data_IF_477609911700
#
_entry.id   IF_477609911700
#
_cell.length_a   1.000
_cell.length_b   1.000
_cell.length_c   1.000
_cell.angle_alpha   90.00
_cell.angle_beta   90.00
_cell.angle_gamma   90.00
#
_symmetry.space_group_name_H-M   'P 1'
#
loop_
_entity.id
_entity.type
_entity.pdbx_description
1 polymer ?
#
# COMPACT_ATOMS: atom_id res chain seq x y z
N UNK A 1 -10.70 -2.42 14.06
CA UNK A 1 -9.29 -3.63 14.14
C UNK A 1 -8.04 -3.26 14.44
N UNK A 2 -7.68 -1.85 14.19
CA UNK A 2 -6.23 -1.21 14.75
C UNK A 2 -5.94 -0.84 13.34
N UNK A 3 -4.29 -0.30 13.35
CA UNK A 3 -4.07 -0.65 12.29
C UNK A 3 -2.97 -1.62 11.74
N UNK A 4 -2.84 -1.28 10.20
CA UNK A 4 -1.93 -2.14 9.79
C UNK A 4 -1.11 -3.34 9.88
N UNK A 5 0.09 -2.91 10.92
CA UNK A 5 0.70 -3.82 11.49
C UNK A 5 -0.17 -4.44 12.42
N UNK A 6 -0.70 -4.39 13.11
CA UNK A 6 -1.71 -4.90 14.12
C UNK A 6 -2.65 -5.69 13.54
N UNK A 7 -2.99 -5.66 12.05
CA UNK A 7 -3.99 -6.30 11.33
C UNK A 7 -3.31 -7.60 10.93
N UNK A 8 -1.51 -7.37 10.48
CA UNK A 8 -0.88 -8.21 10.12
C UNK A 8 -0.40 -9.08 11.21
N UNK A 9 -0.16 -8.69 12.42
CA UNK A 9 0.37 -9.50 13.35
C UNK A 9 -0.92 -10.59 14.14
N UNK A 10 -2.35 -9.85 13.77
CA UNK A 10 -3.58 -10.58 14.00
C UNK A 10 -3.55 -11.90 12.81
N UNK A 11 -3.66 -11.63 11.43
CA UNK A 11 -3.73 -12.69 10.78
C UNK A 11 -2.55 -13.56 11.05
N UNK A 12 -1.40 -13.58 11.20
CA UNK A 12 0.16 -14.56 11.23
C UNK A 12 -0.39 -15.25 12.84
N UNK A 13 -0.88 -14.47 13.81
CA UNK A 13 -1.23 -15.69 15.08
C UNK A 13 -2.70 -15.79 14.68
N UNK A 14 -3.26 -15.96 13.75
CA UNK A 14 -4.59 -16.47 13.36
C UNK A 14 -5.62 -15.86 14.25
N UNK A 15 -5.81 -14.44 14.63
CA UNK A 15 -6.64 -14.44 15.57
C UNK A 15 -7.48 -13.34 14.54
N UNK A 16 -7.29 -12.61 13.60
CA UNK A 16 -8.04 -12.32 12.49
C UNK A 16 -8.03 -13.25 11.17
N UNK A 17 -9.12 -13.46 10.54
CA UNK A 17 -8.92 -14.58 9.47
C UNK A 17 -8.38 -14.20 8.35
N UNK A 18 -9.01 -12.80 8.30
CA UNK A 18 -8.47 -12.52 6.34
C UNK A 18 -8.51 -10.83 6.65
N UNK A 19 -7.82 -10.18 6.20
CA UNK A 19 -7.49 -8.91 5.57
C UNK A 19 -7.01 -8.44 4.35
N UNK A 20 -7.28 -7.04 4.12
CA UNK A 20 -6.82 -6.04 2.80
C UNK A 20 -5.80 -5.06 3.16
N UNK A 21 -4.27 -4.96 2.31
CA UNK A 21 -4.23 -4.07 2.48
C UNK A 21 -3.08 -3.60 1.69
N UNK A 22 -2.12 -2.54 1.57
CA UNK A 22 -0.60 -2.30 0.36
C UNK A 22 0.28 -3.44 0.62
N UNK A 23 0.98 -3.77 -0.79
CA UNK A 23 1.60 -4.80 -0.43
C UNK A 23 3.09 -4.25 -0.19
N UNK A 24 3.19 -3.34 0.18
CA UNK A 24 4.45 -2.42 0.48
C UNK A 24 4.41 -2.25 2.52
N UNK A 25 3.43 -2.50 2.75
CA UNK A 25 3.55 -2.89 4.26
C UNK A 25 3.58 -4.00 5.01
N UNK A 26 3.01 -5.49 3.76
CA UNK A 26 3.65 -6.63 3.35
C UNK A 26 4.82 -6.89 3.88
N UNK A 27 5.68 -5.91 2.85
CA UNK A 27 7.18 -6.38 2.75
C UNK A 27 8.01 -6.13 3.94
N UNK A 28 7.60 -5.26 5.05
CA UNK A 28 8.15 -4.52 6.28
C UNK A 28 7.56 -6.09 7.40
N UNK A 29 7.03 -6.96 7.33
CA UNK A 29 6.68 -8.24 8.28
C UNK A 29 6.97 -9.44 7.10
N UNK A 30 6.29 -9.73 6.45
CA UNK A 30 6.20 -11.24 5.81
C UNK A 30 7.11 -11.31 4.40
N UNK A 31 7.02 -10.33 3.89
CA UNK A 31 7.85 -11.23 2.36
C UNK A 31 8.54 -9.54 1.85
N UNK A 32 10.12 -9.51 1.55
CA UNK A 32 10.70 -8.59 1.47
C UNK A 32 10.57 -8.30 0.27
N UNK A 33 10.73 -9.30 -0.64
CA UNK A 33 9.99 -9.74 -1.98
C UNK A 33 8.95 -8.47 -2.80
N UNK A 34 7.80 -7.87 -1.58
CA UNK A 34 6.86 -6.82 -2.11
C UNK A 34 7.60 -5.82 -2.27
N UNK A 35 8.96 -5.30 -2.03
CA UNK A 35 9.72 -3.83 -2.08
C UNK A 35 9.66 -3.87 -2.98
N UNK A 36 9.90 -4.51 -4.40
CA UNK A 36 9.81 -4.29 -5.74
C UNK A 36 8.93 -3.45 -6.00
N UNK A 37 7.41 -4.07 -6.02
CA UNK A 37 6.22 -3.37 -6.06
C UNK A 37 6.26 -1.68 -5.25
N UNK A 38 7.10 -1.20 -4.88
CA UNK A 38 7.19 0.18 -3.70
C UNK A 38 8.11 0.72 -4.84
N UNK A 39 8.97 0.02 -6.11
CA UNK A 39 10.09 0.60 -7.07
C UNK A 39 9.21 2.20 -7.96
N UNK A 40 10.03 3.11 -7.54
CA UNK A 40 8.85 4.11 -8.42
C UNK A 40 8.57 3.77 -10.31
N UNK A 41 7.81 4.32 -10.81
CA UNK A 41 7.69 4.00 -12.12
C UNK A 41 8.36 2.66 -12.42
N UNK A 42 8.21 1.42 -12.00
CA UNK A 42 8.44 0.17 -12.36
C UNK A 42 7.57 0.30 -13.38
N UNK A 43 6.20 0.07 -13.26
CA UNK A 43 5.14 0.22 -14.03
C UNK A 43 4.42 1.45 -14.80
N UNK A 44 4.49 0.65 -16.28
CA UNK A 44 4.66 1.67 -17.28
C UNK A 44 2.80 2.00 -17.09
N UNK A 45 2.22 0.94 -17.20
CA UNK A 45 0.61 1.25 -17.31
C UNK A 45 -0.13 0.30 -16.22
N UNK A 46 -1.39 0.09 -16.67
CA UNK A 46 -2.25 -1.27 -15.44
C UNK A 46 -1.99 -2.35 -16.25
N UNK A 47 -2.25 -2.22 -17.75
CA UNK A 47 -1.72 -3.63 -18.76
C UNK A 47 -0.85 -4.33 -18.02
N UNK A 48 0.52 -3.55 -18.05
CA UNK A 48 1.61 -4.13 -17.78
C UNK A 48 1.51 -4.50 -16.44
N UNK A 49 0.97 -3.96 -15.31
CA UNK A 49 0.56 -4.28 -13.85
C UNK A 49 -0.21 -5.95 -13.95
N UNK A 50 -1.20 -5.84 -14.62
CA UNK A 50 -2.06 -7.02 -14.91
C UNK A 50 -1.27 -8.32 -15.25
N UNK A 51 -0.10 -8.14 -16.22
CA UNK A 51 0.46 -8.83 -16.79
C UNK A 51 1.29 -9.66 -16.01
N UNK A 52 2.03 -9.10 -14.53
CA UNK A 52 3.12 -8.97 -14.15
C UNK A 52 2.27 -9.60 -13.36
N UNK A 53 1.38 -8.94 -12.77
CA UNK A 53 0.84 -9.61 -10.70
C UNK A 53 -0.28 -10.56 -10.98
N UNK A 54 -0.86 -11.06 -12.46
CA UNK A 54 -1.68 -12.38 -12.55
C UNK A 54 -0.99 -13.31 -13.14
N UNK A 55 0.59 -13.28 -13.45
CA UNK A 55 1.09 -13.88 -14.10
C UNK A 55 2.19 -14.58 -12.88
N UNK A 56 3.52 -15.32 -13.92
CA UNK A 56 4.21 -15.94 -13.12
C UNK A 56 5.37 -14.98 -11.81
N UNK A 57 5.67 -13.68 -12.29
CA UNK A 57 6.19 -12.96 -11.37
C UNK A 57 5.58 -12.69 -9.91
N UNK A 58 4.11 -12.66 -10.24
CA UNK A 58 3.08 -12.44 -9.33
C UNK A 58 3.12 -13.66 -8.20
N UNK A 59 3.24 -14.66 -8.65
CA UNK A 59 3.13 -16.35 -8.16
C UNK A 59 4.30 -16.20 -7.37
N UNK A 60 5.27 -15.92 -7.88
CA UNK A 60 6.87 -15.76 -7.49
C UNK A 60 7.14 -14.82 -6.18
N UNK A 61 6.18 -13.70 -5.90
CA UNK A 61 6.46 -12.55 -5.08
C UNK A 61 5.35 -13.31 -3.66
N UNK A 62 4.49 -14.35 -3.77
CA UNK A 62 4.29 -14.64 -2.59
C UNK A 62 4.41 -16.02 -1.87
N UNK A 63 5.92 -16.56 -2.89
CA UNK A 63 6.83 -17.32 -1.89
C UNK A 63 7.09 -16.99 -0.31
N UNK A 64 6.99 -17.61 0.69
CA UNK A 64 7.52 -17.26 1.79
C UNK A 64 6.47 -16.92 2.66
N UNK A 65 5.18 -16.95 2.14
CA UNK A 65 4.19 -15.94 2.92
C UNK A 65 3.43 -17.02 4.13
N UNK A 66 3.60 -18.48 3.33
CA UNK A 66 3.39 -19.86 4.40
C UNK A 66 3.98 -19.90 5.53
N UNK A 67 5.27 -19.55 5.74
CA UNK A 67 6.01 -19.15 6.68
C UNK A 67 5.77 -18.28 8.14
N UNK A 68 4.56 -17.15 7.65
CA UNK A 68 4.38 -16.33 8.15
C UNK A 68 2.60 -16.85 8.50
N UNK A 69 2.45 -17.66 8.42
CA UNK A 69 0.70 -18.52 8.03
C UNK A 69 -0.07 -17.11 7.92
N UNK A 70 0.27 -17.24 6.00
CA UNK A 70 -0.97 -16.61 5.40
C UNK A 70 -0.89 -17.10 4.01
N UNK A 71 -1.88 -16.80 3.39
CA UNK A 71 -2.28 -17.38 1.36
C UNK A 71 -2.45 -16.07 1.42
N UNK A 72 -1.75 -15.59 0.26
CA UNK A 72 -2.89 -14.55 -0.59
C UNK A 72 -3.62 -15.58 -1.79
N UNK A 73 -5.01 -14.72 -2.11
CA UNK A 73 -5.75 -14.73 -2.94
C UNK A 73 -5.78 -14.18 -4.18
N UNK A 74 -5.62 -13.18 -4.18
CA UNK A 74 -5.54 -12.46 -5.36
C UNK A 74 -4.84 -10.71 -4.92
N UNK A 75 -4.54 -10.15 -6.12
CA UNK A 75 -3.66 -8.76 -5.76
C UNK A 75 -4.91 -7.84 -6.68
N UNK A 76 -5.50 -7.16 -5.44
CA UNK A 76 -6.82 -5.95 -5.91
C UNK A 76 -5.82 -4.53 -6.09
N UNK A 77 -7.03 -4.26 -7.14
CA UNK A 77 -6.54 -2.30 -7.55
C UNK A 77 -6.06 -1.63 -6.32
N UNK A 78 -5.11 -1.25 -5.48
CA UNK A 78 -4.94 0.34 -4.63
C UNK A 78 -5.11 1.55 -5.60
N UNK A 79 -4.02 1.24 -7.09
CA UNK A 79 -4.11 2.19 -7.90
C UNK A 79 -2.32 2.75 -8.09
N UNK A 80 -2.27 4.08 -8.86
CA UNK A 80 -1.41 4.47 -9.36
C UNK A 80 -1.49 5.92 -8.35
N UNK A 81 -0.19 6.06 -7.08
CA UNK A 81 -0.09 7.27 -6.58
C UNK A 81 0.26 8.83 -6.57
N UNK A 82 -0.07 9.43 -6.43
CA UNK A 82 -0.25 11.10 -6.67
C UNK A 82 -0.04 11.36 -5.28
N UNK A 83 0.55 12.56 -5.73
CA UNK A 83 1.14 13.93 -4.29
C UNK A 83 0.26 14.43 -4.08
N UNK A 84 -0.21 14.87 -2.54
CA UNK A 84 -0.68 16.36 -2.52
C UNK A 84 0.56 16.69 -1.25
N UNK A 85 -0.27 18.14 -0.92
CA UNK A 85 0.39 19.21 -0.45
C UNK A 85 -0.60 20.32 -0.06
N UNK A 86 -0.04 21.30 0.47
CA UNK A 86 -0.21 22.58 1.41
C UNK A 86 0.30 24.07 0.55
N UNK A 87 1.37 23.41 0.61
CA UNK A 87 2.28 24.44 0.12
C UNK A 87 2.74 25.12 -0.90
N UNK A 88 2.70 24.31 -1.85
CA UNK A 88 3.21 24.57 -3.13
C UNK A 88 2.73 23.40 -4.37
N UNK A 89 2.60 24.10 -5.61
CA UNK A 89 2.80 22.94 -6.85
C UNK A 89 4.01 22.45 -6.52
N UNK A 90 4.00 20.83 -7.17
CA UNK A 90 5.54 19.93 -6.92
C UNK A 90 5.67 19.74 -8.59
N UNK A 91 6.48 20.30 -9.17
CA UNK A 91 6.67 20.20 -10.74
C UNK A 91 7.64 19.67 -10.59
N UNK A 92 8.75 19.35 -10.11
CA UNK A 92 10.20 18.92 -10.20
C UNK A 92 10.38 18.53 -9.02
N UNK A 93 11.56 17.48 -8.41
CA UNK A 93 11.99 16.60 -7.04
C UNK A 93 12.26 17.82 -6.45
N UNK A 94 12.66 19.05 -6.70
CA UNK A 94 13.56 20.54 -5.92
C UNK A 94 12.02 20.71 -5.39
N UNK A 95 11.36 20.67 -6.31
CA UNK A 95 9.90 21.13 -5.23
C UNK A 95 9.54 20.81 -4.37
N UNK A 96 10.23 19.57 -3.71
CA UNK A 96 9.83 18.92 -2.74
C UNK A 96 11.01 19.10 -1.07
N UNK A 97 11.56 19.69 -1.71
CA UNK A 97 12.71 20.11 -0.65
C UNK A 97 11.99 20.53 0.94
N UNK A 98 12.39 20.27 2.13
CA UNK A 98 11.86 20.58 2.89
C UNK A 98 10.62 20.75 3.59
N UNK A 99 9.30 19.79 2.32
CA UNK A 99 8.29 19.50 2.63
C UNK A 99 8.47 18.32 3.79
N UNK A 100 7.26 18.30 4.39
CA UNK A 100 7.34 17.96 5.43
C UNK A 100 6.27 16.66 5.06
N UNK A 101 6.50 15.29 4.36
CA UNK A 101 5.46 14.49 3.90
C UNK A 101 5.44 13.18 4.48
N UNK A 102 3.90 12.70 4.91
CA UNK A 102 3.57 11.78 5.26
C UNK A 102 4.07 10.73 4.45
N UNK A 103 4.42 9.70 4.73
CA UNK A 103 4.17 8.12 3.85
C UNK A 103 3.54 6.77 4.73
N UNK A 104 3.08 5.67 4.17
CA UNK A 104 2.75 4.97 4.62
C UNK A 104 3.91 4.46 5.73
N UNK A 105 3.72 2.84 6.28
CA UNK A 105 4.72 2.35 7.57
C UNK A 105 5.47 1.35 6.06
N UNK A 106 6.05 2.05 5.21
CA UNK A 106 6.84 1.44 4.48
C UNK A 106 8.34 1.92 4.17
N UNK A 107 9.33 1.32 4.69
CA UNK A 107 10.60 1.63 4.87
C UNK A 107 11.37 2.23 3.43
N UNK A 108 10.63 1.52 2.03
CA UNK A 108 11.17 2.03 0.31
C UNK A 108 10.76 3.45 0.40
N UNK A 109 9.04 3.48 0.77
CA UNK A 109 8.24 4.71 0.67
C UNK A 109 9.36 5.99 1.03
N UNK A 110 9.55 6.05 2.31
CA UNK A 110 10.48 6.78 3.48
C UNK A 110 11.83 7.33 2.67
N UNK A 111 12.11 6.34 2.08
CA UNK A 111 13.72 6.46 1.64
C UNK A 111 13.73 7.13 -0.22
N UNK A 112 12.24 7.49 -0.65
CA UNK A 112 12.01 7.27 -1.70
C UNK A 112 11.78 9.11 -1.85
N UNK A 113 11.16 9.49 -0.58
CA UNK A 113 10.80 10.69 -0.52
C UNK A 113 12.50 11.49 -0.06
N UNK A 114 12.89 11.07 0.76
CA UNK A 114 13.67 11.33 1.44
C UNK A 114 14.58 11.94 0.43
N UNK A 115 15.10 10.74 -0.91
CA UNK A 115 15.81 11.13 -2.14
C UNK A 115 15.30 12.02 -2.64
N UNK A 116 13.98 12.71 -2.54
CA UNK A 116 13.54 13.94 -3.51
C UNK A 116 13.47 14.84 -2.48
N UNK A 117 14.40 15.02 -1.49
CA UNK A 117 14.27 16.13 -0.50
C UNK A 117 13.58 16.30 0.71
N UNK A 118 11.95 15.81 0.75
CA UNK A 118 11.73 15.61 1.11
C UNK A 118 11.93 14.99 2.80
N UNK A 119 10.86 15.84 4.05
CA UNK A 119 11.28 15.16 4.96
C UNK A 119 10.24 13.91 5.79
N UNK A 120 10.64 12.75 4.95
CA UNK A 120 9.65 11.90 5.24
C UNK A 120 9.67 11.00 6.85
N UNK A 121 8.08 10.98 6.87
CA UNK A 121 7.89 10.01 8.07
C UNK A 121 6.86 9.10 7.98
N UNK A 122 7.17 7.78 8.75
CA UNK A 122 5.55 6.67 8.59
C UNK A 122 4.33 7.27 9.51
N UNK A 123 3.61 7.17 8.92
CA UNK A 123 2.13 7.61 10.32
C UNK A 123 0.98 6.71 9.85
N UNK A 124 0.16 5.96 10.63
CA UNK A 124 -0.76 5.41 10.49
C UNK A 124 -2.08 6.40 9.42
N UNK A 125 -2.51 5.14 8.88
CA UNK A 125 -3.46 5.72 7.86
C UNK A 125 -4.85 6.35 8.70
N UNK A 126 -5.32 5.82 9.73
CA UNK A 126 -6.36 5.95 10.16
C UNK A 126 -6.42 7.66 10.88
N UNK A 127 -5.27 7.78 11.19
CA UNK A 127 -5.19 9.00 11.76
C UNK A 127 -4.35 10.96 11.19
N UNK A 128 -4.56 10.18 9.70
CA UNK A 128 -4.11 11.02 8.58
C UNK A 128 -4.42 12.15 8.03
N UNK A 129 -6.14 12.36 8.27
CA UNK A 129 -7.04 13.38 8.12
C UNK A 129 -6.37 14.60 8.95
N UNK A 130 -6.44 13.98 10.28
CA UNK A 130 -6.19 15.28 11.33
C UNK A 130 -4.93 15.65 11.35
N UNK A 131 -3.71 14.69 11.32
CA UNK A 131 -2.47 14.97 10.65
C UNK A 131 -2.16 15.91 9.71
N UNK A 132 -2.62 15.68 8.85
CA UNK A 132 -3.34 16.85 7.68
C UNK A 132 -3.41 18.28 8.17
N UNK A 133 -4.44 17.96 8.70
CA UNK A 133 -5.54 19.38 9.11
C UNK A 133 -4.71 20.05 9.95
N UNK A 134 -4.35 19.18 11.05
CA UNK A 134 -3.33 20.19 12.06
C UNK A 134 -1.98 20.68 11.64
N UNK A 135 -1.38 20.34 10.12
CA UNK A 135 -0.13 20.42 10.23
C UNK A 135 0.93 19.76 10.21
N UNK A 136 1.06 18.56 10.87
CA UNK A 136 1.54 18.39 11.41
C UNK A 136 2.42 17.59 9.72
N UNK A 137 1.81 17.25 8.90
CA UNK A 137 2.46 17.30 7.68
C UNK A 137 2.14 18.22 6.57
N UNK A 138 3.12 17.88 5.72
CA UNK A 138 2.63 19.54 5.11
C UNK A 138 1.84 18.20 3.97
N UNK A 139 2.32 17.61 3.12
CA UNK A 139 1.96 16.40 2.21
C UNK A 139 1.37 15.12 2.37
N UNK A 140 1.32 14.70 1.69
CA UNK A 140 0.77 12.77 1.70
C UNK A 140 0.41 12.22 0.00
N UNK A 141 0.95 11.01 0.13
CA UNK A 141 0.90 10.29 -1.33
C UNK A 141 -0.15 9.44 -1.22
N UNK A 142 -1.02 9.43 -2.34
CA UNK A 142 -1.93 8.29 -2.42
C UNK A 142 -2.84 8.35 -3.43
N UNK A 143 -3.28 7.26 -3.99
CA UNK A 143 -4.09 6.81 -5.29
C UNK A 143 -5.44 8.32 -5.54
N UNK A 144 -6.31 8.78 -6.31
CA UNK A 144 -6.93 9.86 -6.04
C UNK A 144 -8.14 9.61 -5.83
N UNK A 145 -8.58 8.25 -5.72
CA UNK A 145 -9.84 7.07 -5.45
C UNK A 145 -9.40 7.30 -3.64
N UNK A 146 -8.41 7.20 -3.33
CA UNK A 146 -8.27 7.26 -1.40
C UNK A 146 -8.23 8.95 -1.04
N UNK A 147 -7.78 9.65 -2.19
CA UNK A 147 -7.60 11.19 -1.73
C UNK A 147 -8.92 11.56 -1.46
N UNK A 148 -10.11 11.05 -2.33
CA UNK A 148 -10.83 11.21 -2.61
C UNK A 148 -11.94 10.35 -1.17
N UNK A 149 -11.77 9.49 -1.39
CA UNK A 149 -12.87 8.84 -0.41
C UNK A 149 -12.70 9.29 1.64
N UNK A 150 -11.25 10.09 1.61
CA UNK A 150 -11.14 10.07 2.74
C UNK A 150 -10.90 11.87 2.93
N UNK A 151 -11.38 12.72 2.08
CA UNK A 151 -11.83 13.97 1.97
C UNK A 151 -11.02 14.87 2.04
N UNK A 152 -9.16 14.21 2.06
CA UNK A 152 -8.61 14.81 1.89
C UNK A 152 -8.29 16.05 1.12
N UNK A 153 -8.56 16.02 0.20
CA UNK A 153 -9.14 17.11 -0.63
C UNK A 153 -9.25 18.42 0.26
N UNK A 154 -10.03 18.40 1.11
CA UNK A 154 -10.61 19.30 2.01
C UNK A 154 -9.32 20.17 2.74
N UNK A 155 -8.69 19.25 3.04
CA UNK A 155 -7.08 19.46 3.97
C UNK A 155 -6.12 19.65 3.30
N UNK A 156 -6.02 19.61 1.66
CA UNK A 156 -5.09 19.89 0.93
C UNK A 156 -5.18 20.29 -0.41
N UNK A 157 -4.66 21.53 -0.51
CA UNK A 157 -5.02 22.58 -2.02
C UNK A 157 -4.11 22.15 -3.09
N UNK A 158 -2.93 21.53 -3.22
CA UNK A 158 -2.33 21.32 -4.13
C UNK A 158 -2.09 19.45 -4.62
N UNK A 159 -2.47 19.06 -5.70
CA UNK A 159 -2.38 18.20 -6.33
C UNK A 159 -1.34 17.66 -7.15
N UNK A 160 -0.53 16.64 -7.04
CA UNK A 160 0.24 16.27 -8.17
C UNK A 160 0.26 15.61 -8.93
N UNK A 161 -0.36 14.72 -10.20
CA UNK A 161 -0.64 14.12 -10.95
C UNK A 161 1.05 13.22 -11.39
N UNK A 162 1.57 12.70 -10.72
CA UNK A 162 3.02 12.14 -11.22
C UNK A 162 2.86 10.71 -11.20
N UNK A 163 1.54 10.15 -10.93
CA UNK A 163 1.91 8.39 -11.50
C UNK A 163 3.14 7.42 -10.79
N UNK A 164 3.84 8.20 -9.94
CA UNK A 164 5.13 7.61 -8.88
C UNK A 164 5.47 6.27 -9.31
N UNK A 165 4.10 5.51 -8.37
CA UNK A 165 4.18 4.20 -8.10
C UNK A 165 2.70 3.63 -8.20
N UNK A 166 2.71 2.23 -8.74
CA UNK A 166 1.27 1.48 -8.58
C UNK A 166 1.92 0.66 -7.23
N UNK A 167 0.30 0.40 -6.88
CA UNK A 167 0.64 0.09 -5.47
C UNK A 167 -0.84 -0.75 -5.58
N UNK A 168 -0.77 -2.57 -5.60
CA UNK A 168 -1.74 -3.48 -5.33
C UNK A 168 -2.20 -3.36 -3.90
N UNK A 169 -3.23 -3.50 -3.69
CA UNK A 169 -3.68 -4.37 -2.44
C UNK A 169 -3.61 -6.07 -2.13
N UNK A 170 -3.00 -6.62 -1.26
CA UNK A 170 -3.61 -7.73 -0.63
C UNK A 170 -4.06 -8.32 -0.46
N UNK A 171 -4.81 -9.58 -0.71
CA UNK A 171 -6.31 -10.45 -0.09
C UNK A 171 -5.54 -11.29 0.40
N UNK A 172 -5.27 -11.08 1.37
CA UNK A 172 -4.84 -12.48 3.06
C UNK A 172 -5.76 -13.10 3.54
N UNK A 173 -5.39 -14.52 3.77
CA UNK A 173 -6.23 -15.34 4.70
C UNK A 173 -5.23 -15.35 5.61
N UNK A 174 -5.78 -15.90 7.21
CA UNK A 174 -4.40 -16.64 8.06
C UNK A 174 -4.84 -18.25 7.42
N UNK A 175 -3.45 -18.49 7.16
CA UNK A 175 -2.90 -19.88 6.48
C UNK A 175 -3.85 -21.03 7.59
N UNK A 176 -3.87 -20.81 9.13
CA UNK A 176 -4.20 -21.69 9.80
C UNK A 176 -6.18 -21.62 9.85
N UNK A 177 -6.61 -20.22 9.47
CA UNK A 177 -7.84 -20.43 9.15
C UNK A 177 -8.75 -21.46 7.37
N UNK A 178 -7.53 -20.48 6.74
CA UNK A 178 -8.07 -20.78 5.15
C UNK A 178 -7.96 -23.06 5.28
N UNK A 179 -6.94 -23.28 6.16
CA UNK A 179 -6.95 -24.86 6.06
C UNK A 179 -8.28 -25.58 6.73
N UNK A 180 -9.22 -24.70 7.43
CA UNK A 180 -10.39 -25.49 8.26
C UNK A 180 -11.40 -25.05 7.32
N UNK A 181 -11.36 -24.36 5.79
CA UNK A 181 -12.33 -24.09 5.28
C UNK A 181 -12.89 -25.52 4.45
N UNK A 182 -14.03 -25.71 4.27
CA UNK A 182 -14.26 -27.15 3.15
C UNK A 182 -13.36 -26.38 2.16
N UNK A 183 -13.17 -27.50 0.95
CA UNK A 183 -12.19 -27.39 -0.36
C UNK A 183 -13.61 -26.70 -1.19
N UNK A 184 -14.74 -27.00 -1.63
CA UNK A 184 -16.15 -26.03 -2.13
C UNK A 184 -15.73 -24.60 -1.65
N UNK A 185 -15.54 -24.04 -0.59
CA UNK A 185 -15.47 -22.74 0.25
C UNK A 185 -14.43 -22.23 -0.45
N UNK A 186 -13.20 -22.66 -0.27
CA UNK A 186 -11.78 -22.43 -0.78
C UNK A 186 -11.75 -22.03 -1.86
N UNK A 187 -12.71 -23.21 -2.81
CA UNK A 187 -12.79 -23.17 -4.40
C UNK A 187 -13.53 -21.45 -4.78
N UNK A 188 -14.71 -21.48 -4.20
CA UNK A 188 -15.59 -20.41 -4.45
C UNK A 188 -14.71 -18.60 -4.13
N UNK A 189 -14.23 -19.21 -3.29
CA UNK A 189 -13.16 -17.81 -2.09
C UNK A 189 -12.30 -17.48 -3.46
N UNK A 190 -11.34 -18.70 -3.86
CA UNK A 190 -10.64 -18.06 -5.13
C UNK A 190 -11.22 -17.68 -6.16
N UNK A 191 -12.40 -18.11 -6.62
CA UNK A 191 -13.13 -17.80 -7.73
C UNK A 191 -13.51 -16.23 -7.53
N UNK A 192 -14.24 -15.73 -6.39
CA UNK A 192 -14.76 -14.59 -5.98
C UNK A 192 -13.50 -13.51 -6.08
N UNK A 193 -12.26 -13.70 -5.88
CA UNK A 193 -10.72 -12.95 -5.37
C UNK A 193 -10.39 -12.44 -6.66
N UNK A 194 -10.85 -13.10 -7.88
CA UNK A 194 -10.19 -12.66 -9.00
C UNK A 194 -11.09 -11.72 -9.96
#
# INVERSE_FOLDING_TARGET
LGSNAEMIEMVEMGSLDAMMLPSGQQASYACEKFYALSLPFLFADYDHVYRVLDGEIGEELLEGLEDHNMIQLAYWENGLRQFTNNVRAIETPADMEGLKFRTPEDALTVAIFNAYGASAAPFAFSELYLALQQGTFDGQENPVANIHANNFQNVQKHLTMVNYQYQPKDMIFSLSTWNKLPEDIQTVLKEAAV
#
